data_IF_349921392615
#
_entry.id   IF_349921392615
#
_cell.length_a   1.000
_cell.length_b   1.000
_cell.length_c   1.000
_cell.angle_alpha   90.00
_cell.angle_beta   90.00
_cell.angle_gamma   90.00
#
_symmetry.space_group_name_H-M   'P 1'
#
loop_
_entity.id
_entity.type
_entity.pdbx_description
1 polymer ?
#
# COMPACT_ATOMS: atom_id res chain seq x y z
N UNK A 1 32.48 8.97 -9.94
CA UNK A 1 30.40 8.58 -10.39
C UNK A 1 30.30 10.02 -10.57
N UNK A 2 29.40 10.22 -11.66
CA UNK A 2 28.96 11.65 -11.83
C UNK A 2 27.34 11.90 -10.62
N UNK A 3 27.11 12.43 -9.57
CA UNK A 3 26.55 12.80 -9.25
C UNK A 3 25.49 13.78 -9.74
N UNK A 4 24.46 13.40 -10.13
CA UNK A 4 23.19 14.81 -10.69
C UNK A 4 22.00 13.94 -9.42
N UNK A 5 21.99 15.31 -8.39
CA UNK A 5 21.09 15.23 -7.33
C UNK A 5 19.74 16.42 -8.26
N UNK A 6 18.40 15.64 -7.40
CA UNK A 6 17.41 16.23 -8.31
C UNK A 6 17.01 17.57 -7.30
N UNK A 7 17.80 17.90 -5.96
CA UNK A 7 17.46 19.40 -5.85
C UNK A 7 16.21 19.76 -5.19
N UNK A 8 15.40 21.41 -6.30
CA UNK A 8 14.49 21.50 -5.72
C UNK A 8 13.72 20.72 -7.00
N UNK A 9 13.84 20.26 -8.34
CA UNK A 9 13.60 20.32 -9.25
C UNK A 9 12.62 18.92 -9.39
N UNK A 10 11.17 18.78 -10.19
CA UNK A 10 10.72 17.65 -10.17
C UNK A 10 11.14 16.33 -10.60
N UNK A 11 10.58 15.57 -10.30
CA UNK A 11 10.72 14.19 -9.83
C UNK A 11 10.97 13.38 -11.84
N UNK A 12 10.34 14.26 -12.62
CA UNK A 12 10.25 14.43 -14.03
C UNK A 12 11.39 14.47 -15.12
N UNK A 13 11.52 16.32 -14.27
CA UNK A 13 12.69 16.68 -14.89
C UNK A 13 13.90 15.98 -14.06
N UNK A 14 14.39 15.73 -13.41
CA UNK A 14 15.29 15.25 -12.56
C UNK A 14 15.58 13.61 -13.67
N UNK A 15 14.76 12.96 -13.41
CA UNK A 15 14.72 11.59 -14.49
C UNK A 15 14.93 11.72 -15.70
N UNK A 16 14.75 13.13 -16.54
CA UNK A 16 14.87 13.34 -18.12
C UNK A 16 16.58 13.87 -18.04
N UNK A 17 17.04 14.65 -17.19
CA UNK A 17 18.53 14.77 -17.26
C UNK A 17 19.44 13.53 -16.73
N UNK A 18 18.94 12.48 -16.06
CA UNK A 18 19.84 11.37 -16.17
C UNK A 18 19.72 10.51 -17.33
N UNK A 19 18.47 10.47 -18.09
CA UNK A 19 18.67 9.75 -18.96
C UNK A 19 19.16 10.67 -20.00
N UNK A 20 19.41 11.76 -20.39
CA UNK A 20 20.50 11.82 -21.20
C UNK A 20 21.99 12.32 -20.87
N UNK A 21 22.31 11.91 -19.77
CA UNK A 21 23.84 11.90 -19.04
C UNK A 21 24.25 9.93 -19.56
N UNK A 22 22.88 8.97 -19.04
CA UNK A 22 23.16 7.82 -19.61
C UNK A 22 23.01 7.60 -21.01
N UNK A 23 22.77 8.43 -21.75
CA UNK A 23 22.82 7.89 -23.70
C UNK A 23 24.15 9.10 -23.81
N UNK A 24 24.74 10.03 -23.12
CA UNK A 24 25.99 10.42 -23.70
C UNK A 24 27.17 9.77 -23.19
N UNK A 25 26.93 8.60 -22.23
CA UNK A 25 27.48 7.67 -21.56
C UNK A 25 27.25 6.70 -22.75
N UNK A 26 26.55 6.00 -22.57
CA UNK A 26 26.10 4.83 -23.81
C UNK A 26 26.84 5.27 -24.87
N UNK A 27 26.55 6.41 -25.44
CA UNK A 27 27.78 6.56 -26.83
C UNK A 27 29.03 7.14 -26.89
N UNK A 28 29.87 7.10 -25.12
CA UNK A 28 31.18 7.01 -25.52
C UNK A 28 31.72 5.67 -25.04
N UNK A 29 30.62 4.65 -24.88
CA UNK A 29 30.89 3.08 -24.13
C UNK A 29 31.13 2.19 -25.48
N UNK A 30 31.94 1.12 -25.40
CA UNK A 30 32.42 0.29 -26.55
C UNK A 30 31.84 -0.72 -26.51
N UNK A 31 30.63 -1.06 -27.74
CA UNK A 31 29.86 -2.47 -26.97
C UNK A 31 31.23 -3.97 -26.66
N UNK A 32 30.72 -4.73 -25.75
CA UNK A 32 31.21 -5.62 -25.32
C UNK A 32 30.82 -6.56 -26.81
N UNK A 33 31.87 -7.19 -27.58
CA UNK A 33 31.55 -7.84 -28.36
C UNK A 33 31.73 -9.52 -28.13
N UNK A 34 31.31 -9.81 -26.87
CA UNK A 34 31.24 -10.97 -26.67
C UNK A 34 29.96 -11.67 -26.73
N UNK A 35 29.79 -13.40 -27.23
CA UNK A 35 29.18 -13.88 -27.30
C UNK A 35 28.24 -14.77 -25.56
N UNK A 36 28.88 -14.65 -24.63
CA UNK A 36 29.21 -15.02 -23.70
C UNK A 36 28.17 -14.78 -22.58
N UNK A 37 27.53 -15.34 -21.94
CA UNK A 37 26.16 -15.27 -20.62
C UNK A 37 26.91 -13.71 -19.98
N UNK A 38 28.48 -13.41 -19.69
CA UNK A 38 29.15 -12.24 -19.05
C UNK A 38 28.35 -10.97 -19.89
N UNK A 39 28.28 -11.05 -21.36
CA UNK A 39 27.73 -10.24 -21.61
C UNK A 39 26.39 -9.40 -21.49
N UNK A 40 25.65 -10.46 -21.32
CA UNK A 40 23.75 -10.59 -21.18
C UNK A 40 24.12 -9.78 -19.13
N UNK A 41 25.00 -10.36 -18.35
CA UNK A 41 24.88 -9.80 -17.50
C UNK A 41 25.80 -8.62 -16.98
N UNK A 42 26.74 -8.37 -18.08
CA UNK A 42 26.94 -6.22 -18.10
C UNK A 42 25.45 -5.66 -18.31
N UNK A 43 24.90 -5.96 -19.02
CA UNK A 43 23.50 -5.12 -19.36
C UNK A 43 22.77 -5.33 -17.92
N UNK A 44 22.34 -5.89 -17.26
CA UNK A 44 21.79 -6.61 -16.48
C UNK A 44 22.34 -5.90 -14.85
N UNK A 45 23.58 -5.56 -15.37
CA UNK A 45 24.37 -4.59 -13.89
C UNK A 45 23.99 -3.20 -14.27
N UNK A 46 24.38 -2.56 -15.35
CA UNK A 46 23.95 -1.55 -15.85
C UNK A 46 22.64 -0.97 -15.41
N UNK A 47 21.78 -1.86 -15.82
CA UNK A 47 20.27 -1.53 -15.43
C UNK A 47 20.35 -1.14 -14.16
N UNK A 48 20.74 -2.07 -13.14
CA UNK A 48 20.90 -1.96 -11.74
C UNK A 48 21.46 -0.59 -11.37
N UNK A 49 22.63 -0.49 -11.44
CA UNK A 49 23.60 0.70 -11.13
C UNK A 49 22.87 2.42 -11.78
N UNK A 50 22.36 2.29 -13.11
CA UNK A 50 21.11 3.17 -13.41
C UNK A 50 20.28 3.68 -12.11
N UNK A 51 19.36 2.16 -12.00
CA UNK A 51 18.20 2.26 -10.64
C UNK A 51 18.64 3.01 -9.89
N UNK A 52 20.24 2.30 -9.27
CA UNK A 52 20.56 3.15 -7.71
C UNK A 52 21.00 4.13 -8.00
N UNK A 53 21.64 4.75 -9.16
CA UNK A 53 22.01 6.53 -9.49
C UNK A 53 20.66 7.12 -9.21
N UNK A 54 19.56 6.88 -9.91
CA UNK A 54 18.42 7.48 -9.58
C UNK A 54 17.63 7.17 -8.47
N UNK A 55 17.82 6.58 -7.73
CA UNK A 55 17.62 6.63 -6.09
C UNK A 55 18.48 7.33 -5.50
N UNK A 56 19.75 6.83 -5.24
CA UNK A 56 20.48 7.78 -4.59
C UNK A 56 20.54 9.60 -4.96
N UNK A 57 20.26 9.89 -6.15
CA UNK A 57 20.18 11.59 -6.13
C UNK A 57 18.60 11.86 -6.19
N UNK A 58 17.34 11.25 -5.70
CA UNK A 58 16.68 11.82 -5.78
C UNK A 58 16.60 12.26 -4.08
N UNK A 59 15.89 14.01 -4.02
CA UNK A 59 15.24 14.08 -2.98
C UNK A 59 15.08 13.64 -1.50
N UNK A 60 15.46 13.70 -0.06
CA UNK A 60 15.91 13.19 0.79
C UNK A 60 14.17 12.90 1.34
N UNK A 61 13.53 14.02 0.83
CA UNK A 61 11.72 13.80 1.26
C UNK A 61 11.46 12.09 1.05
N UNK A 62 11.98 11.64 -0.41
CA UNK A 62 11.80 10.01 -0.82
C UNK A 62 12.11 8.82 0.43
N UNK A 63 13.43 9.36 0.99
CA UNK A 63 14.01 8.14 1.63
C UNK A 63 12.93 6.98 1.91
N UNK A 64 11.58 6.99 2.78
CA UNK A 64 10.91 5.95 2.76
C UNK A 64 10.88 4.80 1.57
N UNK A 65 10.50 5.75 0.32
CA UNK A 65 10.41 5.04 -0.87
C UNK A 65 11.51 3.84 -1.63
N UNK A 66 12.17 5.20 -1.39
CA UNK A 66 13.82 4.55 -1.65
C UNK A 66 14.05 3.38 -1.17
N UNK A 67 13.88 3.12 0.47
CA UNK A 67 13.89 1.74 1.39
C UNK A 67 12.76 0.90 0.53
N UNK A 68 12.11 1.42 0.52
CA UNK A 68 10.48 0.19 -0.05
C UNK A 68 11.33 -0.15 -1.11
N UNK A 69 12.07 0.15 -2.28
CA UNK A 69 12.37 -0.38 -3.60
C UNK A 69 13.47 -0.65 -3.51
N UNK A 70 14.36 -0.68 -2.47
CA UNK A 70 15.70 -1.15 -2.35
C UNK A 70 15.26 -2.90 -1.39
N UNK A 71 14.56 -2.86 -0.81
CA UNK A 71 13.96 -3.61 -0.68
C UNK A 71 13.30 -4.84 -1.40
N UNK A 72 12.47 -4.08 -2.52
CA UNK A 72 11.66 -5.31 -3.27
C UNK A 72 12.69 -6.54 -3.64
N UNK A 73 11.85 -7.67 -3.75
CA UNK A 73 12.40 -9.09 -4.32
C UNK A 73 11.33 -9.86 -5.61
N UNK A 74 11.39 -9.56 -7.07
CA UNK A 74 12.36 -9.05 -7.50
C UNK A 74 13.05 -7.54 -7.49
N UNK A 75 14.16 -7.18 -7.83
CA UNK A 75 14.28 -5.98 -8.30
C UNK A 75 13.68 -5.00 -9.04
N UNK A 76 12.96 -3.94 -8.74
CA UNK A 76 12.23 -3.11 -9.94
C UNK A 76 13.11 -2.56 -10.79
N UNK A 77 12.74 -2.78 -11.94
CA UNK A 77 12.85 -1.73 -12.96
C UNK A 77 12.85 -0.16 -12.93
N UNK A 78 13.85 -0.13 -13.99
CA UNK A 78 14.21 1.78 -13.10
C UNK A 78 12.59 2.66 -14.07
N UNK A 79 12.28 1.86 -15.05
CA UNK A 79 10.77 2.38 -15.67
C UNK A 79 9.53 2.29 -14.14
N UNK A 80 9.88 1.10 -13.77
CA UNK A 80 8.60 1.21 -12.48
C UNK A 80 9.28 1.61 -11.28
N UNK A 81 10.55 1.76 -10.74
CA UNK A 81 10.73 3.00 -9.76
C UNK A 81 10.65 4.39 -10.38
N UNK A 82 10.49 4.53 -11.37
CA UNK A 82 10.16 6.12 -11.69
C UNK A 82 8.56 5.99 -11.38
N UNK A 83 7.51 5.70 -12.00
CA UNK A 83 6.69 5.23 -11.74
C UNK A 83 5.99 6.11 -10.68
N UNK A 84 6.56 4.63 -9.33
CA UNK A 84 6.51 4.55 -8.16
C UNK A 84 6.43 5.59 -6.86
N UNK A 85 7.68 6.18 -7.65
CA UNK A 85 8.41 7.78 -7.11
C UNK A 85 7.37 8.89 -7.61
N UNK A 86 6.83 8.90 -9.16
CA UNK A 86 5.91 10.15 -9.43
C UNK A 86 5.02 9.96 -8.45
N UNK A 87 4.16 8.40 -8.30
CA UNK A 87 3.06 8.59 -7.83
C UNK A 87 2.88 8.73 -6.57
N UNK A 88 4.07 8.90 -5.67
CA UNK A 88 4.81 9.42 -4.12
C UNK A 88 4.55 10.77 -4.25
N UNK A 89 5.12 11.54 -5.42
CA UNK A 89 4.99 12.50 -5.98
C UNK A 89 3.58 13.43 -5.42
N UNK A 90 2.70 13.04 -6.33
CA UNK A 90 1.57 13.28 -6.53
C UNK A 90 0.50 13.00 -4.62
N UNK A 91 0.62 11.73 -4.47
CA UNK A 91 0.32 11.89 -3.00
C UNK A 91 0.87 12.96 -2.02
N UNK A 92 2.50 13.04 -1.88
CA UNK A 92 2.70 14.21 -1.22
C UNK A 92 2.51 15.55 -1.45
N UNK A 93 1.62 15.78 -2.87
CA UNK A 93 0.48 16.88 -3.09
C UNK A 93 -0.34 17.14 -2.13
N UNK A 94 -0.95 16.22 -2.54
CA UNK A 94 -2.40 16.32 -1.99
C UNK A 94 -2.25 15.78 -0.26
N UNK A 95 -1.09 15.47 0.16
CA UNK A 95 -1.09 15.51 2.13
C UNK A 95 -0.53 16.65 2.22
N UNK A 96 0.29 17.13 2.05
CA UNK A 96 0.80 18.31 1.73
C UNK A 96 -0.30 19.67 2.24
N UNK A 97 -1.46 19.63 1.55
CA UNK A 97 -2.46 20.58 1.07
C UNK A 97 -3.33 20.43 2.38
N UNK A 98 -3.88 18.69 2.88
CA UNK A 98 -4.40 18.26 3.17
C UNK A 98 -3.69 17.62 5.40
N UNK A 99 -3.47 18.63 6.02
CA UNK A 99 -3.19 18.56 7.14
C UNK A 99 -4.35 17.85 7.88
N UNK A 100 -4.76 16.67 7.92
CA UNK A 100 -5.65 16.19 8.31
C UNK A 100 -5.56 14.59 8.11
N UNK A 101 -5.20 13.94 9.30
CA UNK A 101 -4.86 12.47 9.25
C UNK A 101 -6.42 11.72 9.12
N UNK A 102 -6.94 11.88 8.00
CA UNK A 102 -8.11 10.61 8.04
C UNK A 102 -7.53 9.33 7.33
N UNK A 103 -7.08 8.53 8.92
CA UNK A 103 -7.38 7.05 8.94
C UNK A 103 -7.94 6.34 8.38
N UNK A 104 -7.91 5.54 7.02
CA UNK A 104 -8.56 4.73 6.32
C UNK A 104 -10.22 4.47 7.28
N UNK A 105 -11.12 5.24 6.90
CA UNK A 105 -12.32 4.74 7.99
C UNK A 105 -13.06 3.35 6.68
N UNK A 106 -12.57 1.98 6.95
CA UNK A 106 -13.68 1.07 6.45
C UNK A 106 -14.87 1.65 6.72
N UNK A 107 -15.81 2.07 5.40
CA UNK A 107 -16.85 1.85 6.03
C UNK A 107 -17.73 0.68 6.66
N UNK A 108 -17.49 0.42 7.74
CA UNK A 108 -18.37 -0.83 8.66
C UNK A 108 -19.33 -0.05 8.78
N UNK A 109 -20.44 -0.92 8.70
CA UNK A 109 -22.01 -0.67 8.92
C UNK A 109 -22.03 -0.69 10.57
N UNK A 110 -21.73 0.45 11.48
CA UNK A 110 -22.03 0.39 12.87
C UNK A 110 -23.12 0.16 13.46
N UNK A 111 -23.34 -1.13 13.23
CA UNK A 111 -24.69 -1.56 13.88
C UNK A 111 -24.82 -0.73 15.52
N UNK A 112 -25.16 0.18 15.38
CA UNK A 112 -25.23 0.68 17.36
C UNK A 112 -26.46 0.15 17.43
N UNK A 113 -25.91 -0.58 18.55
CA UNK A 113 -26.69 -1.19 19.70
C UNK A 113 -27.65 -0.10 20.56
N UNK A 114 -28.98 0.02 20.29
CA UNK A 114 -29.64 0.78 21.00
C UNK A 114 -29.78 0.53 22.38
N UNK A 115 -28.37 1.37 23.08
CA UNK A 115 -28.65 1.94 24.33
C UNK A 115 -29.13 3.10 25.19
N UNK A 116 -30.56 2.67 25.32
CA UNK A 116 -31.73 4.34 25.97
C UNK A 116 -30.23 5.29 26.69
N UNK A 117 -30.41 6.77 25.96
CA UNK A 117 -29.87 7.58 26.21
C UNK A 117 -30.35 8.59 25.65
N UNK A 118 -31.09 9.64 26.18
CA UNK A 118 -31.95 10.84 26.40
C UNK A 118 -31.00 11.36 26.04
N UNK A 119 -31.20 11.99 24.94
CA UNK A 119 -30.41 13.68 24.44
C UNK A 119 -31.49 14.32 24.00
N UNK A 120 -31.73 15.60 25.08
CA UNK A 120 -32.81 16.43 24.30
C UNK A 120 -31.93 17.40 23.30
N UNK A 121 -32.19 17.71 22.58
CA UNK A 121 -31.57 18.81 21.36
C UNK A 121 -32.95 19.39 21.08
N UNK A 122 -33.13 20.58 21.90
CA UNK A 122 -34.01 21.59 22.43
C UNK A 122 -33.31 22.77 21.25
N UNK A 123 -33.70 22.49 19.91
CA UNK A 123 -34.02 23.56 18.90
C UNK A 123 -34.33 23.02 17.49
N UNK A 124 -36.26 22.97 17.86
CA UNK A 124 -36.87 23.05 16.97
C UNK A 124 -37.41 24.17 16.96
N UNK A 125 -37.51 25.45 16.85
CA UNK A 125 -38.26 26.30 16.08
C UNK A 125 -39.32 26.20 15.72
N UNK A 126 -40.72 26.28 16.02
CA UNK A 126 -42.12 26.15 16.17
C UNK A 126 -42.41 25.37 14.13
N UNK A 127 -42.06 24.15 14.08
CA UNK A 127 -42.34 23.46 12.83
C UNK A 127 -44.01 23.34 13.11
N UNK A 128 -44.69 23.90 13.13
CA UNK A 128 -46.15 23.39 12.92
C UNK A 128 -46.37 23.21 11.25
N UNK A 129 -47.54 21.98 11.36
CA UNK A 129 -48.10 21.25 10.49
C UNK A 129 -49.17 22.44 9.87
N UNK A 130 -49.35 22.60 9.01
CA UNK A 130 -49.97 23.48 7.90
C UNK A 130 -51.49 23.06 8.02
N UNK A 131 -51.61 21.39 7.91
CA UNK A 131 -52.91 20.65 7.96
C UNK A 131 -53.47 20.28 9.17
N UNK A 132 -52.50 20.06 10.01
CA UNK A 132 -53.34 18.97 11.14
C UNK A 132 -53.07 20.05 12.66
N UNK A 133 -52.57 21.25 12.49
CA UNK A 133 -51.76 22.42 13.46
C UNK A 133 -50.96 21.76 14.37
N UNK A 134 -50.29 20.36 14.19
CA UNK A 134 -49.39 19.69 14.75
C UNK A 134 -48.09 20.09 15.05
N UNK A 135 -47.17 19.86 16.13
CA UNK A 135 -46.30 20.94 16.31
C UNK A 135 -45.12 19.86 15.98
N UNK A 136 -43.73 19.99 15.38
CA UNK A 136 -42.42 19.11 14.99
C UNK A 136 -42.60 18.42 13.78
N UNK A 137 -43.66 18.45 12.91
CA UNK A 137 -43.51 18.09 11.56
C UNK A 137 -44.35 19.06 10.28
N UNK A 138 -44.12 18.64 9.22
CA UNK A 138 -44.68 20.19 8.43
C UNK A 138 -45.97 18.87 7.34
N UNK A 139 -46.44 19.74 6.70
CA UNK A 139 -47.63 19.25 5.91
C UNK A 139 -47.32 18.01 4.94
N UNK A 140 -46.00 17.66 4.85
CA UNK A 140 -45.41 16.59 3.89
C UNK A 140 -45.25 15.06 4.73
N UNK A 141 -45.56 15.00 5.84
CA UNK A 141 -44.94 14.75 6.68
C UNK A 141 -46.31 14.30 7.84
N UNK A 142 -47.48 14.43 7.07
CA UNK A 142 -48.35 14.58 8.36
C UNK A 142 -49.70 13.56 8.06
N UNK A 143 -49.20 12.80 8.93
CA UNK A 143 -49.80 11.20 9.43
C UNK A 143 -51.21 10.93 9.07
N UNK A 144 -51.77 12.11 9.29
CA UNK A 144 -53.16 12.24 9.22
C UNK A 144 -53.97 12.66 7.59
N UNK A 145 -52.52 13.07 6.95
CA UNK A 145 -52.69 13.29 5.51
C UNK A 145 -51.88 11.99 4.60
N UNK A 146 -50.99 11.93 5.23
CA UNK A 146 -50.51 10.24 4.11
C UNK A 146 -50.87 8.88 5.12
N UNK A 147 -51.50 9.01 5.62
CA UNK A 147 -52.13 7.41 6.82
C UNK A 147 -50.83 7.09 7.52
N UNK A 148 -51.70 6.46 8.49
CA UNK A 148 -50.77 5.71 9.45
C UNK A 148 -50.19 4.68 8.55
N UNK A 149 -48.71 4.11 9.15
CA UNK A 149 -48.39 3.22 8.52
C UNK A 149 -48.99 1.97 9.14
N UNK A 150 -49.15 0.72 8.35
CA UNK A 150 -49.79 -0.69 9.10
C UNK A 150 -48.83 -0.90 10.11
N UNK A 151 -49.55 -1.52 10.94
CA UNK A 151 -48.55 -2.47 12.08
C UNK A 151 -48.68 -3.48 11.85
N UNK A 152 -49.48 -3.99 10.51
CA UNK A 152 -49.72 -5.92 10.69
C UNK A 152 -48.91 -6.47 9.42
N UNK A 153 -47.74 -5.82 9.25
CA UNK A 153 -46.41 -7.16 8.32
C UNK A 153 -45.61 -7.37 9.28
N UNK A 154 -45.47 -8.57 9.98
CA UNK A 154 -44.32 -9.54 10.38
C UNK A 154 -43.75 -10.16 9.43
N UNK A 155 -42.89 -9.50 8.97
CA UNK A 155 -42.18 -10.63 7.92
C UNK A 155 -41.23 -12.09 8.28
N UNK A 156 -41.91 -13.28 8.25
CA UNK A 156 -41.26 -14.61 9.31
C UNK A 156 -39.93 -14.65 8.99
N UNK A 157 -38.71 -14.81 9.64
CA UNK A 157 -37.15 -14.31 9.41
C UNK A 157 -36.83 -15.78 8.74
N UNK A 158 -36.91 -16.21 7.95
CA UNK A 158 -35.88 -17.90 7.46
C UNK A 158 -34.38 -17.48 8.31
N UNK A 159 -34.69 -18.63 9.65
CA UNK A 159 -32.86 -19.03 10.07
C UNK A 159 -32.56 -19.92 9.24
N UNK A 160 -31.57 -19.92 8.44
CA UNK A 160 -30.40 -20.40 7.65
C UNK A 160 -29.29 -20.84 8.99
N UNK A 161 -29.40 -22.12 9.09
CA UNK A 161 -28.60 -22.39 10.56
C UNK A 161 -26.99 -22.44 10.08
N UNK A 162 -25.82 -21.99 10.35
CA UNK A 162 -25.18 -21.44 10.72
C UNK A 162 -24.37 -22.62 11.79
N UNK A 163 -23.87 -23.85 11.17
CA UNK A 163 -22.99 -24.61 12.00
C UNK A 163 -21.73 -24.14 12.61
N UNK A 164 -21.81 -23.95 13.86
CA UNK A 164 -20.45 -23.67 14.54
C UNK A 164 -19.58 -24.92 14.49
N UNK A 165 -18.60 -24.27 14.30
CA UNK A 165 -17.59 -25.88 14.30
C UNK A 165 -16.88 -25.08 15.41
N UNK A 166 -16.38 -25.73 16.88
CA UNK A 166 -15.25 -25.04 17.22
C UNK A 166 -14.16 -24.84 17.71
N UNK A 167 -13.69 -24.10 18.02
CA UNK A 167 -11.70 -24.04 18.50
C UNK A 167 -11.39 -25.25 19.02
N UNK A 168 -10.59 -25.73 18.57
CA UNK A 168 -9.56 -27.01 19.51
C UNK A 168 -8.42 -26.48 19.92
N UNK A 169 -7.68 -25.83 20.36
CA UNK A 169 -6.18 -25.36 20.54
C UNK A 169 -5.15 -26.85 20.45
N UNK A 170 -4.39 -26.65 19.54
CA UNK A 170 -3.32 -27.86 19.89
C UNK A 170 -1.71 -27.06 19.36
N UNK A 171 -0.95 -27.32 20.62
CA UNK A 171 0.40 -27.31 20.76
C UNK A 171 1.21 -28.35 19.79
N UNK A 172 2.28 -27.85 19.10
CA UNK A 172 2.93 -28.41 18.62
C UNK A 172 4.71 -28.55 19.57
N UNK A 173 4.83 -29.36 20.23
CA UNK A 173 6.24 -29.75 20.71
C UNK A 173 7.02 -30.50 19.44
N UNK A 174 8.69 -30.13 19.77
CA UNK A 174 9.43 -30.28 18.79
C UNK A 174 9.40 -31.84 18.36
N UNK A 175 10.43 -32.40 16.55
CA UNK A 175 10.47 -32.95 16.42
C UNK A 175 11.69 -33.24 15.70
N UNK A 176 12.60 -33.80 16.50
CA UNK A 176 14.00 -34.23 15.82
C UNK A 176 14.16 -34.90 14.56
N UNK A 177 14.62 -34.16 13.53
CA UNK A 177 15.17 -35.00 12.54
C UNK A 177 16.64 -35.73 12.44
N UNK A 178 16.43 -36.98 12.63
CA UNK A 178 17.75 -37.56 12.42
C UNK A 178 18.08 -37.98 10.75
N UNK A 179 18.62 -36.88 9.84
CA UNK A 179 19.36 -36.95 8.93
C UNK A 179 20.32 -37.79 8.96
N UNK A 180 20.94 -38.98 8.85
CA UNK A 180 22.69 -39.38 8.68
C UNK A 180 22.84 -38.97 7.32
N UNK A 181 24.18 -38.09 7.39
CA UNK A 181 24.81 -37.45 6.37
C UNK A 181 26.02 -37.93 6.63
N UNK A 182 27.23 -39.30 6.09
CA UNK A 182 28.40 -39.10 6.29
C UNK A 182 29.64 -38.50 5.90
N UNK A 183 30.85 -38.07 6.27
CA UNK A 183 31.49 -37.18 6.38
C UNK A 183 32.16 -37.87 5.43
N UNK A 184 32.88 -36.77 3.95
CA UNK A 184 33.99 -36.99 3.21
C UNK A 184 34.87 -35.64 3.71
N UNK A 185 35.68 -35.71 4.79
CA UNK A 185 36.87 -34.66 4.55
C UNK A 185 38.12 -35.37 4.70
N UNK A 186 39.25 -35.57 4.04
CA UNK A 186 40.35 -35.20 4.17
C UNK A 186 41.18 -34.60 2.96
N UNK A 187 41.67 -33.64 3.44
CA UNK A 187 42.53 -32.80 2.53
C UNK A 187 44.21 -33.22 3.40
N UNK A 188 44.85 -33.63 2.46
CA UNK A 188 46.19 -33.64 3.23
C UNK A 188 46.76 -32.79 2.19
N UNK A 189 48.12 -31.28 2.14
CA UNK A 189 48.84 -31.02 1.62
C UNK A 189 50.39 -31.79 1.37
N UNK A 190 50.93 -31.32 0.26
CA UNK A 190 52.49 -31.82 0.02
C UNK A 190 53.16 -31.14 1.15
N UNK A 191 54.06 -31.90 1.91
CA UNK A 191 55.23 -31.57 2.33
C UNK A 191 56.64 -31.58 0.97
N UNK A 192 57.35 -30.57 0.86
CA UNK A 192 58.57 -30.65 0.27
C UNK A 192 59.43 -30.76 1.12
N UNK A 193 60.26 -31.67 0.72
CA UNK A 193 61.93 -32.14 1.26
C UNK A 193 62.81 -33.36 0.64
N UNK A 194 63.59 -32.75 0.32
CA UNK A 194 64.57 -33.63 -0.68
C UNK A 194 64.79 -33.61 -2.33
#
# INVERSE_FOLDING_TARGET
>A
MFRLEQGNDSVEIYFHKLKGFWEEIKALETPIKCTCTAAKDWDVRAEKTKLIQFLMGLHSSYTAARGHLLMMNPWPTLNQAYMLIKQEEKQRQVHSDSKSPIAMMVNLPKQSQASAGSYKSNDRGNLECTYCHGKNHVREKCYKLIGYPDKNKKKPFNKQSTSSNSQQQMNPQAMSVTSSCEDVTTSTSPNINN
#
